data_IF_048314416310
#
_entry.id   IF_048314416310
#
_cell.length_a   1.000
_cell.length_b   1.000
_cell.length_c   1.000
_cell.angle_alpha   90.00
_cell.angle_beta   90.00
_cell.angle_gamma   90.00
#
_symmetry.space_group_name_H-M   'P 1'
#
loop_
_entity.id
_entity.type
_entity.pdbx_description
1 polymer ?
#
# COMPACT_ATOMS: atom_id res chain seq x y z
N UNK A 1 6.71 38.22 -0.88
CA UNK A 1 5.53 37.27 -0.64
C UNK A 1 6.16 35.71 -0.42
N UNK A 2 5.65 35.28 1.01
CA UNK A 2 6.64 33.82 1.54
C UNK A 2 5.90 32.84 0.39
N UNK A 3 6.91 32.10 -0.23
CA UNK A 3 6.57 30.94 -0.95
C UNK A 3 5.62 29.96 -0.40
N UNK A 4 4.11 29.88 -0.72
CA UNK A 4 3.56 28.72 0.03
C UNK A 4 4.11 27.07 -0.37
N UNK A 5 5.04 26.32 0.20
CA UNK A 5 5.11 24.81 -0.34
C UNK A 5 4.14 24.05 -0.44
N UNK A 6 2.74 23.81 -1.38
CA UNK A 6 1.73 22.93 -1.08
C UNK A 6 2.29 21.28 -0.37
N UNK A 7 1.45 20.46 0.35
CA UNK A 7 1.40 19.62 0.32
C UNK A 7 1.81 18.64 -0.16
N UNK A 8 1.10 18.74 -1.30
CA UNK A 8 1.26 18.07 -2.84
C UNK A 8 0.96 18.71 -4.13
N UNK A 9 1.61 18.89 -5.23
CA UNK A 9 1.71 19.45 -6.42
C UNK A 9 2.11 18.48 -7.31
N UNK A 10 1.09 18.02 -8.20
CA UNK A 10 1.89 17.15 -9.92
C UNK A 10 2.52 17.77 -10.89
N UNK A 11 3.45 17.52 -11.47
CA UNK A 11 4.14 17.85 -12.47
C UNK A 11 3.37 17.37 -13.57
N UNK A 12 2.93 18.29 -14.52
CA UNK A 12 2.42 17.96 -15.60
C UNK A 12 2.78 18.10 -16.94
N UNK A 13 3.37 17.68 -17.79
CA UNK A 13 4.39 18.62 -19.01
C UNK A 13 3.54 18.54 -20.47
N UNK A 14 4.07 18.65 -21.58
CA UNK A 14 3.10 18.47 -22.79
C UNK A 14 3.11 17.12 -23.08
N UNK A 15 4.62 16.65 -22.50
CA UNK A 15 4.42 15.06 -23.04
C UNK A 15 3.06 13.96 -22.25
N UNK A 16 2.42 14.42 -21.03
CA UNK A 16 2.24 13.88 -20.82
C UNK A 16 0.30 14.01 -20.78
N UNK A 17 0.49 15.30 -21.35
CA UNK A 17 -0.97 15.69 -22.06
C UNK A 17 -1.09 15.02 -23.31
N UNK A 18 -0.32 15.03 -24.03
CA UNK A 18 -0.23 14.36 -25.41
C UNK A 18 -0.27 12.78 -25.55
N UNK A 19 -0.19 12.01 -24.27
CA UNK A 19 -0.89 10.82 -24.45
C UNK A 19 -1.80 10.23 -23.92
N UNK A 20 -2.12 11.70 -22.77
CA UNK A 20 -3.87 11.48 -22.94
C UNK A 20 -4.77 11.77 -23.58
N UNK A 21 -4.53 12.69 -24.61
CA UNK A 21 -4.56 12.65 -25.98
C UNK A 21 -4.89 11.81 -27.08
N UNK A 22 -3.72 10.73 -26.70
CA UNK A 22 -3.58 10.02 -27.78
C UNK A 22 -4.31 8.23 -26.99
N UNK A 23 -4.48 8.30 -25.89
CA UNK A 23 -5.76 7.31 -25.10
C UNK A 23 -6.76 7.64 -25.58
N UNK A 24 -7.65 8.70 -25.22
CA UNK A 24 -8.73 9.39 -25.63
C UNK A 24 -8.97 8.95 -27.40
N UNK A 25 -8.29 9.20 -28.36
CA UNK A 25 -8.65 8.66 -29.75
C UNK A 25 -8.18 7.14 -30.22
N UNK A 26 -8.39 6.35 -28.90
CA UNK A 26 -8.23 5.08 -28.82
C UNK A 26 -9.42 4.55 -29.10
N UNK A 27 -9.81 3.56 -29.80
CA UNK A 27 -10.77 3.16 -30.44
C UNK A 27 -11.35 1.90 -28.30
N UNK A 28 -10.61 1.96 -27.76
CA UNK A 28 -11.05 1.27 -26.23
C UNK A 28 -10.56 2.45 -25.33
N UNK A 29 -11.61 2.89 -24.90
CA UNK A 29 -11.24 3.68 -24.02
C UNK A 29 -11.13 3.20 -22.29
N UNK A 30 -11.89 2.09 -22.11
CA UNK A 30 -11.76 1.40 -21.31
C UNK A 30 -11.05 -0.14 -21.59
N UNK A 31 -9.97 -0.85 -20.65
CA UNK A 31 -9.18 -2.20 -20.53
C UNK A 31 -8.39 -2.28 -21.78
N UNK A 32 -8.33 -1.14 -22.37
CA UNK A 32 -7.75 -1.42 -23.90
C UNK A 32 -6.10 -1.68 -23.43
N UNK A 33 -5.60 -1.04 -24.55
CA UNK A 33 -3.88 -1.49 -24.84
C UNK A 33 -2.87 -0.39 -23.73
N UNK A 34 -3.72 0.89 -23.44
CA UNK A 34 -2.93 1.25 -22.78
C UNK A 34 -2.55 0.94 -21.21
N UNK A 35 -3.63 0.32 -20.78
CA UNK A 35 -3.68 -0.66 -19.54
C UNK A 35 -2.76 -1.42 -19.30
N UNK A 36 -2.86 -2.45 -20.30
CA UNK A 36 -1.70 -3.29 -20.36
C UNK A 36 -0.02 -3.06 -20.84
N UNK A 37 -0.21 -1.74 -21.38
CA UNK A 37 1.09 -0.85 -20.94
C UNK A 37 1.80 -0.20 -19.77
N UNK A 38 0.61 -0.28 -19.20
CA UNK A 38 0.76 0.59 -18.06
C UNK A 38 1.16 -0.15 -16.84
N UNK A 39 0.71 -1.56 -16.68
CA UNK A 39 1.09 -2.81 -15.72
C UNK A 39 2.37 -3.35 -16.01
N UNK A 40 2.42 -3.21 -17.49
CA UNK A 40 3.91 -3.96 -17.77
C UNK A 40 4.74 -3.15 -17.81
N UNK A 41 5.53 -1.61 -17.57
CA UNK A 41 5.69 -0.76 -17.46
C UNK A 41 5.96 -0.67 -15.62
N UNK A 42 4.86 -1.00 -15.07
CA UNK A 42 4.91 -1.19 -13.66
C UNK A 42 5.65 -2.48 -13.03
N UNK A 43 5.68 -3.45 -13.91
CA UNK A 43 6.39 -4.74 -13.53
C UNK A 43 7.62 -4.49 -13.99
N UNK A 44 7.96 -3.79 -15.05
CA UNK A 44 9.40 -3.71 -15.62
C UNK A 44 10.22 -2.74 -14.32
N UNK A 45 9.59 -1.58 -13.96
CA UNK A 45 10.15 -0.68 -13.34
C UNK A 45 10.34 -1.26 -11.41
N UNK A 46 9.30 -2.07 -11.15
CA UNK A 46 9.38 -2.44 -9.80
C UNK A 46 9.83 -3.77 -9.54
N UNK A 47 10.41 -4.39 -11.06
CA UNK A 47 11.02 -5.98 -10.89
C UNK A 47 9.59 -7.08 -10.03
N UNK A 48 8.60 -7.11 -10.71
CA UNK A 48 7.67 -7.18 -9.75
C UNK A 48 7.08 -8.42 -11.13
N UNK A 49 6.20 -9.68 -10.39
CA UNK A 49 6.12 -10.54 -11.23
C UNK A 49 4.74 -10.35 -11.69
N UNK A 50 3.66 -9.82 -11.04
CA UNK A 50 2.29 -9.13 -11.66
C UNK A 50 2.21 -7.85 -11.40
N UNK A 51 1.43 -6.97 -12.12
CA UNK A 51 0.98 -6.07 -11.69
C UNK A 51 -0.78 -5.38 -12.17
N UNK A 52 -1.35 -5.07 -11.16
CA UNK A 52 -2.76 -5.11 -11.70
C UNK A 52 -3.48 -3.73 -11.51
N UNK A 53 -4.00 -2.31 -12.95
CA UNK A 53 -4.48 -0.96 -12.21
C UNK A 53 -5.38 -1.03 -11.91
N UNK A 54 -5.83 0.04 -11.15
CA UNK A 54 -7.31 0.17 -10.79
C UNK A 54 -7.74 1.87 -10.68
N UNK A 55 -8.86 2.15 -10.40
CA UNK A 55 -8.76 3.26 -10.33
C UNK A 55 -8.68 4.54 -9.20
N UNK A 56 -8.15 3.67 -7.89
CA UNK A 56 -7.80 4.55 -6.81
C UNK A 56 -6.98 3.57 -5.80
N UNK A 57 -6.07 3.99 -5.29
CA UNK A 57 -5.56 3.43 -4.05
C UNK A 57 -6.51 2.31 -3.24
N UNK A 58 -7.16 3.24 -3.10
CA UNK A 58 -8.42 2.71 -1.98
C UNK A 58 -9.25 0.88 -2.57
N UNK A 59 -9.10 1.37 -3.90
CA UNK A 59 -9.53 0.19 -4.85
C UNK A 59 -8.58 -0.85 -4.71
N UNK A 60 -7.37 -0.83 -4.98
CA UNK A 60 -6.17 -1.67 -4.58
C UNK A 60 -6.32 -2.27 -3.54
N UNK A 61 -6.27 -1.70 -2.41
CA UNK A 61 -6.16 -1.97 -0.93
C UNK A 61 -7.31 -2.74 -0.86
N UNK A 62 -8.73 -2.98 -1.43
CA UNK A 62 -9.69 -3.62 -1.38
C UNK A 62 -9.62 -5.04 -2.13
N UNK A 63 -9.00 -4.63 -3.57
CA UNK A 63 -8.43 -6.32 -4.32
C UNK A 63 -7.38 -6.70 -3.12
N UNK A 64 -5.99 -5.96 -2.34
CA UNK A 64 -5.75 -7.02 -2.15
C UNK A 64 -5.69 -7.71 -1.00
N UNK A 65 -6.95 -7.09 0.18
CA UNK A 65 -7.71 -7.97 0.89
C UNK A 65 -8.35 -8.70 0.71
N UNK A 66 -8.92 -8.72 -0.43
CA UNK A 66 -9.89 -9.65 -1.04
C UNK A 66 -8.60 -11.25 -1.75
N UNK A 67 -7.69 -10.53 -2.49
CA UNK A 67 -6.88 -11.60 -3.09
C UNK A 67 -6.18 -12.60 -1.71
N UNK A 68 -5.77 -12.16 -0.55
CA UNK A 68 -5.76 -13.03 0.09
C UNK A 68 -6.40 -13.73 0.94
N UNK A 69 -7.89 -13.79 0.60
CA UNK A 69 -8.72 -14.71 1.23
C UNK A 69 -8.85 -14.11 2.77
N UNK A 70 -9.33 -12.67 2.61
CA UNK A 70 -9.45 -12.12 4.49
C UNK A 70 -10.86 -12.91 4.47
N UNK A 71 -11.24 -13.05 5.39
CA UNK A 71 -12.77 -13.93 6.37
C UNK A 71 -12.84 -12.80 7.35
N UNK A 72 -14.13 -12.80 7.61
CA UNK A 72 -14.90 -12.57 8.92
C UNK A 72 -14.19 -12.99 10.09
N UNK A 73 -13.73 -12.22 11.07
CA UNK A 73 -12.60 -12.40 12.26
C UNK A 73 -11.77 -12.69 12.00
N UNK A 74 -11.01 -12.75 11.02
CA UNK A 74 -9.43 -12.56 10.50
C UNK A 74 -9.05 -11.50 11.37
N UNK A 75 -7.74 -11.48 11.86
CA UNK A 75 -7.07 -10.01 12.30
C UNK A 75 -6.29 -9.81 11.31
N UNK A 76 -6.56 -8.04 11.32
CA UNK A 76 -5.16 -7.52 10.20
C UNK A 76 -5.07 -6.43 11.58
N UNK A 77 -3.42 -6.77 11.59
CA UNK A 77 -2.14 -5.34 12.13
C UNK A 77 -2.37 -4.27 10.97
N UNK A 78 -2.79 -3.27 11.86
CA UNK A 78 -2.77 -1.73 11.26
C UNK A 78 -1.61 -0.74 11.84
N UNK A 79 -0.96 0.26 11.09
CA UNK A 79 -0.45 1.31 11.82
C UNK A 79 -1.86 2.35 12.71
N UNK A 80 -1.15 2.54 13.47
CA UNK A 80 -2.43 3.76 13.77
C UNK A 80 -2.26 5.12 13.05
N UNK A 81 -0.90 5.65 12.67
CA UNK A 81 -0.95 6.72 11.09
C UNK A 81 -0.93 5.44 10.06
N UNK A 82 -2.00 6.02 9.40
CA UNK A 82 -2.40 5.65 7.98
C UNK A 82 -3.68 6.40 7.68
N UNK A 83 -3.33 6.06 6.14
CA UNK A 83 -4.93 6.94 5.16
C UNK A 83 -5.84 5.89 5.66
N UNK A 84 -7.21 6.52 5.57
CA UNK A 84 -8.28 5.75 5.98
C UNK A 84 -8.86 4.33 5.48
N UNK A 85 -8.93 5.01 4.25
CA UNK A 85 -9.12 3.15 3.08
C UNK A 85 -8.49 1.98 3.64
N UNK A 86 -7.60 1.96 4.43
CA UNK A 86 -7.71 0.81 4.90
C UNK A 86 -8.29 0.46 6.19
N UNK A 87 -8.23 1.39 6.92
CA UNK A 87 -9.51 0.62 8.28
C UNK A 87 -11.14 0.45 7.61
N UNK A 88 -11.29 1.76 6.86
CA UNK A 88 -12.71 1.39 6.54
C UNK A 88 -12.91 0.32 5.71
N UNK A 89 -12.25 -0.16 4.52
CA UNK A 89 -12.38 -1.41 3.61
C UNK A 89 -12.43 -2.90 4.86
N UNK A 90 -11.81 -2.42 5.71
CA UNK A 90 -11.53 -3.46 6.52
C UNK A 90 -12.86 -3.73 7.43
N UNK A 91 -12.95 -2.62 7.55
CA UNK A 91 -14.88 -2.34 8.77
C UNK A 91 -15.64 -2.99 7.61
N UNK A 92 -15.61 -2.33 6.33
CA UNK A 92 -16.62 -3.24 5.61
C UNK A 92 -16.76 -4.38 5.44
N UNK A 93 -15.59 -5.03 5.58
CA UNK A 93 -15.50 -6.61 5.23
C UNK A 93 -15.70 -7.18 6.69
N UNK A 94 -16.30 -6.69 7.41
CA UNK A 94 -16.09 -6.95 8.66
C UNK A 94 -15.16 -7.88 9.37
N UNK A 95 -14.10 -7.29 9.22
CA UNK A 95 -12.60 -7.78 9.90
C UNK A 95 -11.91 -7.15 10.94
N UNK A 96 -11.45 -7.94 11.73
CA UNK A 96 -11.14 -7.43 13.45
C UNK A 96 -9.73 -6.47 13.41
N UNK A 97 -9.75 -5.32 13.16
CA UNK A 97 -9.03 -4.46 12.68
C UNK A 97 -7.78 -4.14 14.32
N UNK A 98 -6.70 -4.81 14.57
CA UNK A 98 -5.93 -4.17 15.70
C UNK A 98 -4.71 -3.17 15.46
N UNK A 99 -5.02 -2.08 16.21
CA UNK A 99 -4.17 -0.98 15.71
C UNK A 99 -2.81 -1.13 16.36
N UNK A 100 -1.75 -0.85 15.94
CA UNK A 100 -0.45 -1.05 16.27
C UNK A 100 0.44 0.34 16.19
N UNK A 101 0.82 0.73 17.16
CA UNK A 101 1.45 1.74 17.53
C UNK A 101 2.57 2.49 16.52
N UNK A 102 3.46 3.76 16.30
CA UNK A 102 4.00 3.82 15.55
C UNK A 102 5.15 4.93 16.02
N UNK A 103 6.38 4.51 15.38
CA UNK A 103 7.80 5.28 16.01
C UNK A 103 7.52 6.58 15.84
N UNK A 104 8.02 7.33 17.36
CA UNK A 104 7.61 9.15 17.31
C UNK A 104 8.36 9.44 16.22
N UNK A 105 9.34 9.37 15.81
CA UNK A 105 10.35 10.18 14.95
C UNK A 105 9.75 10.15 14.02
N UNK A 106 9.55 9.46 13.64
CA UNK A 106 9.27 8.42 11.77
C UNK A 106 7.47 8.69 11.09
N UNK A 107 6.95 8.53 12.45
CA UNK A 107 5.49 8.03 12.46
C UNK A 107 4.96 6.52 11.65
N UNK A 108 6.39 5.59 11.54
CA UNK A 108 5.89 4.41 11.06
C UNK A 108 5.74 3.24 12.13
N UNK A 109 4.88 2.39 11.27
CA UNK A 109 4.89 1.17 12.38
C UNK A 109 6.62 0.54 11.91
N UNK A 110 7.02 -0.11 13.40
CA UNK A 110 7.86 -0.66 13.47
C UNK A 110 7.78 -2.18 13.77
N UNK A 111 8.68 -3.02 13.84
CA UNK A 111 8.54 -4.55 14.08
C UNK A 111 7.60 -4.45 15.66
N UNK A 112 8.87 -3.77 16.44
CA UNK A 112 9.26 -3.93 17.66
C UNK A 112 7.47 -4.02 18.13
N UNK A 113 7.04 -2.04 18.09
CA UNK A 113 5.69 -2.26 18.15
C UNK A 113 4.62 -3.18 17.42
N UNK A 114 4.38 -4.12 16.03
CA UNK A 114 3.82 -5.06 16.19
C UNK A 114 4.02 -6.17 17.35
N UNK A 115 5.18 -6.35 17.45
CA UNK A 115 5.21 -7.94 18.32
C UNK A 115 4.81 -7.38 19.75
N UNK A 116 4.88 -5.97 20.20
CA UNK A 116 4.51 -5.42 21.39
C UNK A 116 2.81 -5.66 21.26
N UNK A 117 2.43 -5.32 20.03
CA UNK A 117 0.77 -4.90 19.55
C UNK A 117 0.47 -6.47 20.21
N UNK A 118 0.95 -7.14 19.24
CA UNK A 118 0.50 -8.74 19.08
C UNK A 118 0.34 -9.52 20.69
N UNK A 119 1.40 -9.28 21.58
CA UNK A 119 1.72 -9.50 23.15
C UNK A 119 0.88 -9.23 23.67
N UNK A 120 0.60 -7.57 24.08
CA UNK A 120 -0.75 -6.99 24.40
C UNK A 120 -1.87 -7.56 24.39
N UNK A 121 -2.39 -7.65 23.14
CA UNK A 121 -3.44 -8.36 22.98
C UNK A 121 -3.78 -9.80 22.34
N UNK A 122 -2.86 -10.37 23.13
CA UNK A 122 -2.69 -11.74 23.16
C UNK A 122 -2.78 -12.79 22.09
N UNK A 123 -2.69 -12.14 20.87
CA UNK A 123 -3.01 -12.53 19.90
C UNK A 123 -2.52 -13.84 19.00
N UNK A 124 -3.07 -14.78 18.91
CA UNK A 124 -2.45 -16.35 18.68
C UNK A 124 -2.08 -16.64 16.96
N UNK A 125 -3.35 -15.68 16.25
CA UNK A 125 -3.22 -15.97 14.78
C UNK A 125 -3.59 -14.52 14.44
N UNK A 126 -2.87 -14.00 12.91
CA UNK A 126 -2.87 -12.90 12.50
C UNK A 126 -2.97 -13.17 10.76
N UNK A 127 -4.05 -12.74 10.15
CA UNK A 127 -3.93 -12.86 9.03
C UNK A 127 -3.02 -11.89 8.11
N UNK A 128 -3.08 -10.60 8.29
CA UNK A 128 -2.11 -9.76 7.69
C UNK A 128 -1.83 -8.98 8.31
N UNK A 129 -0.77 -8.08 8.18
CA UNK A 129 0.05 -6.73 8.36
C UNK A 129 0.11 -5.79 7.41
N UNK A 130 -0.40 -4.40 7.26
CA UNK A 130 -0.28 -3.55 6.79
C UNK A 130 0.71 -2.88 7.45
N UNK A 131 1.71 -2.54 6.32
CA UNK A 131 2.71 -1.12 6.51
C UNK A 131 2.44 -0.26 5.81
N UNK A 132 2.74 0.95 5.89
CA UNK A 132 2.37 2.14 5.12
C UNK A 132 4.09 3.41 5.07
N UNK A 133 4.92 2.92 4.22
CA UNK A 133 6.15 3.77 4.19
C UNK A 133 5.86 5.05 3.88
N UNK A 134 5.06 6.23 5.22
CA UNK A 134 5.32 7.38 5.39
C UNK A 134 6.04 8.57 4.38
N UNK A 135 5.85 9.38 3.83
CA UNK A 135 6.51 10.09 2.91
C UNK A 135 7.42 9.32 1.85
N UNK A 136 7.20 8.30 1.80
CA UNK A 136 7.98 7.45 0.23
C UNK A 136 9.23 6.93 1.20
N UNK A 137 9.60 7.04 2.52
CA UNK A 137 10.81 6.14 2.53
C UNK A 137 10.72 4.76 3.54
N UNK A 138 11.20 3.90 2.78
CA UNK A 138 10.90 2.46 3.41
C UNK A 138 12.00 2.45 4.17
N UNK A 139 11.25 1.35 5.60
CA UNK A 139 12.32 1.10 6.28
C UNK A 139 12.13 -0.08 6.56
N UNK A 140 12.82 -0.44 7.71
CA UNK A 140 12.60 -2.53 8.42
C UNK A 140 12.10 -3.90 7.70
N UNK A 141 12.11 -3.08 5.98
CA UNK A 141 11.61 -4.27 5.04
C UNK A 141 12.08 -5.68 5.97
N UNK A 142 13.10 -6.17 5.85
CA UNK A 142 13.64 -7.42 6.08
C UNK A 142 12.98 -7.67 7.06
N UNK A 143 13.11 -6.79 8.48
CA UNK A 143 12.65 -7.66 9.62
C UNK A 143 10.77 -7.82 9.39
N UNK A 144 10.18 -6.90 8.88
CA UNK A 144 8.77 -7.34 8.50
C UNK A 144 8.41 -8.21 7.74
N UNK A 145 9.62 -9.04 6.85
CA UNK A 145 9.25 -10.45 6.40
C UNK A 145 9.81 -11.22 7.53
N UNK A 146 10.68 -10.76 8.45
CA UNK A 146 11.07 -12.35 9.34
C UNK A 146 9.63 -12.53 10.34
N UNK A 147 8.58 -11.37 10.24
CA UNK A 147 7.60 -11.25 11.08
C UNK A 147 6.54 -11.92 10.28
N UNK A 148 6.37 -11.50 9.11
CA UNK A 148 5.45 -12.26 8.08
C UNK A 148 5.97 -13.59 7.95
N UNK A 149 7.31 -14.22 8.23
CA UNK A 149 7.50 -15.55 8.38
C UNK A 149 7.25 -15.92 9.61
N UNK A 150 7.60 -15.38 11.09
CA UNK A 150 7.37 -15.85 11.86
C UNK A 150 5.63 -15.96 12.35
N UNK A 151 4.91 -14.69 12.00
CA UNK A 151 3.20 -15.56 12.42
C UNK A 151 3.01 -16.10 10.53
N UNK A 152 3.23 -16.75 10.18
CA UNK A 152 2.65 -16.88 8.48
C UNK A 152 1.37 -16.41 8.38
N UNK A 153 1.92 -15.15 8.06
CA UNK A 153 0.87 -13.81 8.19
C UNK A 153 1.22 -13.16 6.57
N UNK A 154 0.42 -12.44 6.09
CA UNK A 154 0.50 -11.69 5.04
C UNK A 154 1.06 -10.43 5.26
N UNK A 155 1.64 -10.01 4.04
CA UNK A 155 2.50 -8.50 4.49
C UNK A 155 1.58 -7.93 3.12
N UNK A 156 0.76 -6.62 3.20
CA UNK A 156 1.00 -5.82 2.73
C UNK A 156 0.91 -4.31 2.67
N UNK A 157 1.74 -3.66 1.93
CA UNK A 157 2.41 -2.52 1.62
C UNK A 157 1.62 -1.16 1.22
N UNK A 158 0.81 -0.41 1.75
CA UNK A 158 0.27 0.92 1.30
C UNK A 158 1.36 1.80 0.65
N UNK A 159 1.76 1.51 -0.80
CA UNK A 159 3.03 2.46 -1.16
C UNK A 159 2.28 3.25 -1.97
N UNK A 160 1.30 3.96 -1.45
CA UNK A 160 1.06 5.00 -2.02
C UNK A 160 1.69 6.44 -2.49
N UNK A 161 2.86 6.29 -1.10
CA UNK A 161 3.76 7.47 -1.26
C UNK A 161 5.09 7.02 -1.74
N UNK A 162 5.15 5.77 -1.72
CA UNK A 162 6.62 5.25 -2.26
C UNK A 162 6.84 4.76 -3.61
N UNK A 163 5.92 4.89 -4.50
CA UNK A 163 6.51 4.72 -6.00
C UNK A 163 7.43 4.83 -6.50
N UNK A 164 8.51 3.75 -6.94
CA UNK A 164 9.82 3.94 -6.98
C UNK A 164 10.78 4.42 -6.26
N UNK A 165 10.65 4.55 -5.00
CA UNK A 165 11.26 4.37 -3.96
C UNK A 165 12.06 3.04 -3.56
N UNK A 166 13.60 2.59 -3.38
CA UNK A 166 14.25 1.87 -3.63
C UNK A 166 14.65 1.73 -1.83
N UNK A 167 14.87 0.09 -1.46
CA UNK A 167 15.49 -0.35 0.09
C UNK A 167 16.65 -1.18 -0.70
N UNK A 168 17.84 -0.92 0.24
CA UNK A 168 19.34 -1.37 -0.40
C UNK A 168 19.38 -2.74 0.49
N UNK A 169 19.48 -3.90 0.21
CA UNK A 169 19.95 -5.40 0.60
C UNK A 169 21.45 -4.72 1.11
#
# INVERSE_FOLDING_TARGET
MKQIIPYGKCYIDSHDINEVKKSLKNSYLTSGPFVKKLENNIKKKLKVKYAVSCNSGTAALHLAFISIGLKKKDIVILPVINFVAASNILKMMDIKIIYSDVDINTGQITPAAIEECIKKNTLKKIKAIVTMPLGGFPENIEQFYKIKKKYNCFLIEDACHALGARYRF
#
